data_IF_658255631261
#
_entry.id   IF_658255631261
#
_cell.length_a   1.000
_cell.length_b   1.000
_cell.length_c   1.000
_cell.angle_alpha   90.00
_cell.angle_beta   90.00
_cell.angle_gamma   90.00
#
_symmetry.space_group_name_H-M   'P 1'
#
loop_
_entity.id
_entity.type
_entity.pdbx_description
1 polymer ?
#
# COMPACT_ATOMS: atom_id res chain seq x y z
N UNK A 1 -1.69 -17.28 9.91
CA UNK A 1 -1.33 -15.76 9.36
C UNK A 1 -0.81 -16.09 7.97
N UNK A 2 -1.43 -15.57 6.90
CA UNK A 2 -1.13 -16.05 5.41
C UNK A 2 -0.19 -14.52 4.75
N UNK A 3 1.29 -15.02 4.63
CA UNK A 3 1.87 -14.24 4.61
C UNK A 3 1.33 -13.08 3.06
N UNK A 4 1.29 -13.79 2.24
CA UNK A 4 0.73 -13.11 1.22
C UNK A 4 -0.34 -12.26 1.15
N UNK A 5 -1.74 -12.57 2.15
CA UNK A 5 -2.16 -11.41 2.15
C UNK A 5 -1.86 -10.26 3.00
N UNK A 6 -0.60 -10.32 3.87
CA UNK A 6 -0.39 -8.76 4.56
C UNK A 6 0.78 -8.29 3.75
N UNK A 7 1.24 -9.00 2.50
CA UNK A 7 2.11 -8.32 1.34
C UNK A 7 1.15 -7.37 0.78
N UNK A 8 0.22 -8.14 0.20
CA UNK A 8 -0.74 -7.92 -0.22
C UNK A 8 -2.02 -6.66 -0.05
N UNK A 9 -1.70 -6.34 1.57
CA UNK A 9 -2.84 -5.58 2.17
C UNK A 9 -1.66 -4.12 2.00
N UNK A 10 0.11 -4.86 2.69
CA UNK A 10 0.89 -3.76 2.70
C UNK A 10 1.28 -2.86 0.85
N UNK A 11 1.04 -3.91 0.12
CA UNK A 11 1.50 -3.21 -1.06
C UNK A 11 0.11 -2.10 -1.26
N UNK A 12 -1.36 -2.35 -1.52
CA UNK A 12 -2.39 -1.76 -1.64
C UNK A 12 -2.22 -0.14 -0.55
N UNK A 13 -2.52 -0.33 0.46
CA UNK A 13 -2.22 0.85 1.19
C UNK A 13 -0.89 2.11 0.80
N UNK A 14 0.39 1.20 0.75
CA UNK A 14 1.52 2.06 0.09
C UNK A 14 0.91 2.96 -1.21
N UNK A 15 0.06 2.25 -2.27
CA UNK A 15 -0.18 2.55 -3.26
C UNK A 15 -0.94 3.79 -3.19
N UNK A 16 -2.20 3.20 -2.68
CA UNK A 16 -3.19 3.95 -1.92
C UNK A 16 -2.78 5.81 -1.97
N UNK A 17 -1.98 5.48 -0.65
CA UNK A 17 -1.22 6.69 -0.04
C UNK A 17 -0.10 7.58 -0.99
N UNK A 18 0.21 6.43 -2.04
CA UNK A 18 1.63 7.26 -3.03
C UNK A 18 2.53 7.27 -2.23
N UNK A 19 2.75 6.51 -1.11
CA UNK A 19 3.87 6.42 -0.31
C UNK A 19 5.15 5.49 -0.78
N UNK A 20 6.39 6.16 -0.86
CA UNK A 20 7.40 5.47 -1.24
C UNK A 20 8.08 4.55 0.01
N UNK A 21 9.02 3.92 -0.61
CA UNK A 21 9.61 3.39 0.85
C UNK A 21 10.51 3.52 1.72
N UNK A 22 10.65 4.98 1.88
CA UNK A 22 11.47 6.04 2.26
C UNK A 22 10.64 6.79 3.04
N UNK A 23 9.26 6.92 3.32
CA UNK A 23 8.13 7.56 3.70
C UNK A 23 7.51 6.19 4.27
N UNK A 24 7.15 4.90 4.07
CA UNK A 24 6.73 3.76 4.92
C UNK A 24 7.71 3.15 5.64
N UNK A 25 8.80 3.24 4.97
CA UNK A 25 9.69 2.42 6.05
C UNK A 25 9.97 3.49 6.76
N UNK A 26 10.10 4.56 7.33
CA UNK A 26 9.91 5.88 8.11
C UNK A 26 8.72 5.57 9.51
N UNK A 27 7.27 5.56 9.00
CA UNK A 27 6.22 5.60 9.72
C UNK A 27 6.40 3.95 10.11
N UNK A 28 6.92 2.58 9.57
CA UNK A 28 6.85 1.44 10.59
C UNK A 28 8.21 1.26 11.11
N UNK A 29 8.87 2.52 10.95
CA UNK A 29 10.24 2.16 11.54
C UNK A 29 11.18 0.63 11.41
N UNK A 30 10.92 0.60 9.91
CA UNK A 30 11.54 -0.61 8.99
C UNK A 30 12.31 0.34 8.15
N UNK A 31 13.85 -0.51 7.81
CA UNK A 31 14.99 0.18 7.02
C UNK A 31 14.30 0.63 5.59
N UNK A 32 14.52 1.16 4.32
CA UNK A 32 14.02 1.22 3.51
C UNK A 32 14.17 0.46 2.49
N UNK A 33 15.14 -0.15 2.69
CA UNK A 33 15.78 -1.62 1.72
C UNK A 33 15.20 -2.51 1.85
N UNK A 34 14.76 -2.80 2.91
CA UNK A 34 13.82 -4.04 3.77
C UNK A 34 12.44 -3.47 2.86
N UNK A 35 11.30 -2.20 3.30
CA UNK A 35 10.55 -1.79 2.62
C UNK A 35 10.57 -1.77 1.19
N UNK A 36 11.47 -1.52 0.27
CA UNK A 36 11.47 -1.66 -0.88
C UNK A 36 11.70 -3.01 -1.68
N UNK A 37 12.16 -4.13 -0.64
CA UNK A 37 11.99 -5.43 -0.83
C UNK A 37 10.64 -5.86 -1.33
N UNK A 38 10.07 -5.74 0.10
CA UNK A 38 8.75 -6.03 0.40
C UNK A 38 7.52 -5.49 -0.86
N UNK A 39 7.65 -4.54 -0.95
CA UNK A 39 6.96 -4.03 -2.46
C UNK A 39 7.06 -4.90 -3.21
N UNK A 40 8.67 -5.14 -3.41
CA UNK A 40 8.43 -5.47 -5.10
C UNK A 40 8.56 -7.31 -5.34
N UNK A 41 8.39 -7.72 -3.64
CA UNK A 41 8.13 -9.21 -3.57
C UNK A 41 9.44 -9.81 -3.71
N UNK A 42 10.48 -9.35 -3.33
CA UNK A 42 11.82 -9.90 -4.26
C UNK A 42 12.43 -10.57 -2.70
N UNK A 43 12.08 -10.34 -1.52
CA UNK A 43 12.39 -11.31 -0.62
C UNK A 43 11.19 -11.68 0.23
N UNK A 44 11.61 -12.81 1.35
CA UNK A 44 10.89 -13.43 2.28
C UNK A 44 11.34 -12.60 3.50
N UNK A 45 10.37 -11.47 3.73
CA UNK A 45 10.60 -10.68 4.75
C UNK A 45 9.82 -11.46 5.93
N UNK A 46 10.47 -11.18 7.23
CA UNK A 46 9.99 -11.92 8.92
C UNK A 46 8.65 -11.34 9.08
N UNK A 47 7.86 -12.38 9.78
CA UNK A 47 6.52 -11.80 10.28
C UNK A 47 6.35 -10.61 11.01
N UNK A 48 7.62 -10.51 11.92
CA UNK A 48 7.96 -9.14 12.35
C UNK A 48 7.99 -7.81 11.48
N UNK A 49 8.66 -8.18 10.88
CA UNK A 49 8.90 -6.71 9.83
C UNK A 49 7.27 -6.67 9.31
N UNK A 50 6.43 -8.20 9.04
CA UNK A 50 5.23 -7.60 8.33
C UNK A 50 4.18 -6.89 9.07
N UNK A 51 4.33 -7.57 10.63
CA UNK A 51 3.72 -7.13 11.67
C UNK A 51 3.59 -5.49 11.68
N UNK A 52 5.33 -4.64 12.06
CA UNK A 52 5.62 -3.78 11.73
C UNK A 52 4.86 -2.79 11.15
N UNK A 53 4.82 -3.17 9.54
CA UNK A 53 4.12 -2.52 8.27
C UNK A 53 2.84 -2.70 8.52
N UNK A 54 2.06 -3.37 8.98
CA UNK A 54 0.88 -3.53 9.30
C UNK A 54 0.59 -2.77 10.41
N UNK A 55 1.33 -2.35 11.16
CA UNK A 55 0.61 -1.34 12.26
C UNK A 55 0.20 -0.07 12.18
N UNK A 56 0.98 0.51 10.82
CA UNK A 56 0.92 1.95 10.46
C UNK A 56 -0.32 1.77 9.24
N UNK A 57 -0.65 0.59 9.05
CA UNK A 57 -2.10 0.27 8.30
C UNK A 57 -3.02 0.53 9.27
N UNK A 58 -4.27 1.47 8.90
CA UNK A 58 -5.56 1.43 9.88
C UNK A 58 -6.06 0.37 9.67
N UNK A 59 -7.13 -0.35 10.86
CA UNK A 59 -7.97 -1.22 10.12
C UNK A 59 -8.72 -1.52 9.71
N UNK A 60 -9.38 -0.33 9.50
CA UNK A 60 -10.23 0.12 8.59
C UNK A 60 -9.77 0.17 7.22
N UNK A 61 -8.94 0.19 6.85
CA UNK A 61 -8.49 0.38 5.35
C UNK A 61 -8.80 -0.56 4.46
N UNK A 62 -8.90 -1.99 4.85
CA UNK A 62 -9.47 -2.87 4.33
C UNK A 62 -10.79 -4.25 5.26
N UNK A 63 -11.45 -2.42 5.46
CA UNK A 63 -12.68 -3.30 5.70
C UNK A 63 -13.52 -3.23 4.59
N UNK A 64 -13.62 -4.93 4.08
CA UNK A 64 -14.15 -5.38 3.73
C UNK A 64 -14.29 -5.40 1.66
N UNK A 65 -14.30 -6.54 1.31
CA UNK A 65 -14.86 -6.26 -0.58
C UNK A 65 -16.23 -6.46 -0.42
N UNK A 66 -17.16 -7.11 0.69
CA UNK A 66 -18.39 -6.88 0.85
C UNK A 66 -19.18 -5.53 0.87
N UNK A 67 -18.58 -4.71 1.51
CA UNK A 67 -18.67 -3.28 2.07
C UNK A 67 -18.46 -2.29 0.88
N UNK A 68 -17.34 -2.84 0.29
CA UNK A 68 -17.38 -1.70 -1.20
C UNK A 68 -18.66 -2.12 -2.24
N UNK A 69 -19.11 -3.65 -2.44
CA UNK A 69 -19.68 -3.37 -3.00
C UNK A 69 -21.13 -2.76 -2.93
N UNK A 70 -21.35 -2.16 -1.63
CA UNK A 70 -22.73 -1.78 -1.23
C UNK A 70 -22.17 -0.29 -1.04
N UNK A 71 -20.94 0.42 -1.10
CA UNK A 71 -20.68 1.99 -0.92
C UNK A 71 -20.67 2.19 -2.48
N UNK A 72 -21.66 3.03 -3.46
CA UNK A 72 -21.47 3.09 -4.55
C UNK A 72 -21.09 4.93 -4.87
N UNK A 73 -19.45 4.27 -4.60
CA UNK A 73 -18.33 5.37 -4.55
C UNK A 73 -17.23 4.96 -5.02
N UNK A 74 -17.81 4.17 -6.48
CA UNK A 74 -16.24 4.09 -7.62
C UNK A 74 -16.81 5.15 -8.29
N UNK A 75 -16.12 6.35 -7.82
CA UNK A 75 -16.12 7.32 -9.27
C UNK A 75 -14.99 6.96 -9.90
N UNK A 76 -14.71 7.25 -11.42
CA UNK A 76 -13.42 7.08 -11.97
C UNK A 76 -12.85 8.35 -11.97
N UNK A 77 -11.86 8.30 -11.53
CA UNK A 77 -10.65 9.26 -11.13
C UNK A 77 -10.64 9.47 -12.72
N UNK A 78 -11.24 10.08 -13.24
CA UNK A 78 -11.21 10.81 -14.67
C UNK A 78 -9.41 11.20 -15.02
N UNK A 79 -9.21 10.57 -15.95
CA UNK A 79 -7.90 10.85 -16.54
C UNK A 79 -7.69 12.27 -16.97
N UNK A 80 -6.91 12.85 -16.89
CA UNK A 80 -6.02 14.27 -17.31
C UNK A 80 -4.92 13.98 -17.63
N UNK A 81 -4.67 13.73 -19.30
CA UNK A 81 -3.63 13.75 -19.71
C UNK A 81 -2.81 15.08 -19.56
N UNK A 82 -1.70 15.24 -18.96
CA UNK A 82 -0.89 16.26 -19.15
C UNK A 82 0.22 16.04 -19.92
N UNK A 83 0.35 16.79 -21.16
CA UNK A 83 1.28 17.20 -22.15
C UNK A 83 0.30 17.74 -23.28
N UNK A 84 0.82 18.90 -23.83
CA UNK A 84 1.87 19.65 -23.76
C UNK A 84 1.50 21.34 -23.80
N UNK A 85 2.22 22.43 -23.55
CA UNK A 85 2.31 23.61 -24.43
C UNK A 85 3.23 23.62 -25.46
N UNK A 86 3.02 24.34 -26.71
CA UNK A 86 3.54 25.26 -27.47
C UNK A 86 2.79 25.62 -28.19
N UNK A 87 2.65 26.90 -28.40
CA UNK A 87 2.59 27.83 -29.59
C UNK A 87 1.63 27.98 -30.45
#
# INVERSE_FOLDING_TARGET
MHIDASIHRICAFARHQGWNAQSFGRAAAVPPSTVRDVLRQESNPTATTLRAMEAVIPHDFMTDPVALATSGLCAPILGKPRKKRRT
#
